data_IF_818772318070
#
_entry.id   IF_818772318070
#
_cell.length_a   1.000
_cell.length_b   1.000
_cell.length_c   1.000
_cell.angle_alpha   90.00
_cell.angle_beta   90.00
_cell.angle_gamma   90.00
#
_symmetry.space_group_name_H-M   'P 1'
#
loop_
_entity.id
_entity.type
_entity.pdbx_description
1 polymer ?
#
# COMPACT_ATOMS: atom_id res chain seq x y z
N UNK A 1 -3.57 33.52 13.21
CA UNK A 1 -3.74 33.14 12.04
C UNK A 1 -4.30 34.68 11.42
N UNK A 2 -3.55 35.38 11.91
CA UNK A 2 -4.03 36.84 11.06
C UNK A 2 -3.83 37.53 10.25
N UNK A 3 -2.42 36.98 9.21
CA UNK A 3 -2.00 37.65 8.34
C UNK A 3 -2.44 36.58 7.31
N UNK A 4 -2.87 37.80 6.07
CA UNK A 4 -2.95 36.87 4.82
C UNK A 4 -1.73 37.27 3.56
N UNK A 5 -0.92 36.59 3.08
CA UNK A 5 0.01 37.18 2.31
C UNK A 5 0.05 36.76 1.07
N UNK A 6 -0.15 37.65 0.15
CA UNK A 6 -0.60 37.42 -1.17
C UNK A 6 0.59 37.23 -2.52
N UNK A 7 1.12 36.84 -3.47
CA UNK A 7 0.93 36.72 -4.49
C UNK A 7 0.57 37.47 -5.72
N UNK A 8 0.23 38.03 -6.48
CA UNK A 8 -0.87 38.74 -7.06
C UNK A 8 0.00 38.77 -8.93
N UNK A 9 -1.08 39.44 -9.36
CA UNK A 9 -0.74 40.49 -10.74
C UNK A 9 -1.82 41.51 -10.90
N UNK A 10 -1.93 42.73 -10.49
CA UNK A 10 -3.02 43.72 -11.09
C UNK A 10 -3.55 43.87 -12.11
N UNK A 11 -4.75 44.79 -12.21
CA UNK A 11 -4.91 45.32 -13.55
C UNK A 11 -3.73 45.35 -14.77
N UNK A 12 -2.86 46.18 -14.18
CA UNK A 12 -1.86 46.72 -14.92
C UNK A 12 -0.55 45.41 -15.31
N UNK A 13 -1.12 44.17 -14.79
CA UNK A 13 -0.23 43.05 -14.68
C UNK A 13 1.43 43.16 -14.12
N UNK A 14 1.25 44.24 -12.76
CA UNK A 14 2.51 44.43 -12.33
C UNK A 14 2.62 43.46 -10.88
N UNK A 15 3.60 42.64 -11.02
CA UNK A 15 3.98 41.70 -9.70
C UNK A 15 3.67 41.98 -8.40
N UNK A 16 3.14 41.92 -7.69
CA UNK A 16 2.97 42.72 -5.86
C UNK A 16 2.78 41.64 -4.92
N UNK A 17 3.69 41.42 -4.01
CA UNK A 17 3.71 41.22 -2.71
C UNK A 17 3.02 42.24 -1.59
N UNK A 18 1.72 41.37 -1.39
CA UNK A 18 0.88 42.34 -0.63
C UNK A 18 0.76 41.31 0.98
N UNK A 19 0.75 42.14 1.68
CA UNK A 19 0.33 41.67 3.07
C UNK A 19 -1.16 42.43 3.73
N UNK A 20 -1.59 41.59 4.15
CA UNK A 20 -3.05 41.95 4.39
C UNK A 20 -4.10 41.43 5.32
N UNK A 21 -4.60 42.22 6.42
CA UNK A 21 -4.84 41.35 7.68
C UNK A 21 -6.09 39.79 7.03
N UNK A 22 -6.56 39.73 7.80
CA UNK A 22 -7.23 38.16 6.85
C UNK A 22 -9.16 38.35 7.35
N UNK A 23 -9.54 39.37 8.83
CA UNK A 23 -10.43 39.69 9.60
C UNK A 23 -10.37 40.85 9.67
N UNK A 24 -11.56 41.18 9.27
CA UNK A 24 -12.22 42.60 9.78
C UNK A 24 -12.54 42.34 11.17
N UNK A 25 -12.85 43.85 11.77
CA UNK A 25 -12.87 44.25 13.23
C UNK A 25 -14.43 43.20 13.60
N UNK A 26 -15.54 42.97 12.50
CA UNK A 26 -16.15 41.89 13.04
C UNK A 26 -16.22 40.47 12.86
N UNK A 27 -15.08 40.36 13.00
CA UNK A 27 -14.94 38.87 12.48
C UNK A 27 -14.72 38.12 11.13
N UNK A 28 -15.49 38.90 9.91
CA UNK A 28 -15.61 39.14 8.77
C UNK A 28 -14.50 38.65 7.98
N UNK A 29 -14.14 37.90 7.19
CA UNK A 29 -13.37 37.89 6.15
C UNK A 29 -13.11 38.98 5.20
N UNK A 30 -11.25 39.67 5.42
CA UNK A 30 -11.63 41.16 4.07
C UNK A 30 -11.32 41.26 3.11
N UNK A 31 -10.77 39.35 2.70
CA UNK A 31 -10.54 39.58 0.98
C UNK A 31 -11.54 38.52 0.70
N UNK A 32 -11.47 38.04 -0.16
CA UNK A 32 -12.58 36.77 -1.11
C UNK A 32 -11.69 36.11 -1.99
N UNK A 33 -11.61 35.19 -2.09
CA UNK A 33 -11.01 34.06 -3.51
C UNK A 33 -12.07 33.40 -3.87
N UNK A 34 -11.77 33.43 -5.58
CA UNK A 34 -12.10 32.71 -6.30
C UNK A 34 -11.99 32.80 -7.83
N UNK A 35 -12.22 31.48 -8.59
CA UNK A 35 -11.72 31.44 -9.61
C UNK A 35 -10.44 31.41 -9.96
N UNK A 36 -9.46 31.26 -9.15
CA UNK A 36 -8.05 32.33 -9.40
C UNK A 36 -7.24 33.64 -8.82
N UNK A 37 -8.43 34.09 -8.69
CA UNK A 37 -8.82 35.61 -7.99
C UNK A 37 -8.87 35.74 -6.45
N UNK A 38 -8.05 37.60 -6.09
CA UNK A 38 -8.56 37.76 -4.72
C UNK A 38 -9.19 39.01 -5.08
N UNK A 39 -10.37 38.88 -4.41
CA UNK A 39 -11.70 39.94 -4.09
C UNK A 39 -11.51 41.07 -3.21
N UNK A 40 -11.38 42.22 -3.65
CA UNK A 40 -10.97 43.42 -2.45
C UNK A 40 -11.82 44.04 -2.19
N UNK A 41 -12.42 44.57 -0.94
CA UNK A 41 -13.09 45.38 -0.57
C UNK A 41 -14.11 46.31 -1.94
N UNK A 42 -13.07 47.35 -2.64
CA UNK A 42 -13.78 47.92 -2.85
C UNK A 42 -13.85 47.59 -4.44
N UNK A 43 -13.74 46.70 -4.80
CA UNK A 43 -14.18 45.55 -5.94
C UNK A 43 -13.52 45.21 -6.78
N UNK A 44 -11.88 45.08 -6.97
CA UNK A 44 -10.66 45.50 -7.49
C UNK A 44 -10.40 43.64 -7.46
N UNK A 45 -10.13 43.12 -8.78
CA UNK A 45 -10.16 42.12 -8.60
C UNK A 45 -8.71 41.41 -9.10
N UNK A 46 -7.64 40.79 -8.74
CA UNK A 46 -5.95 40.71 -8.72
C UNK A 46 -6.32 38.67 -9.22
N UNK A 47 -5.37 38.96 -9.86
CA UNK A 47 -5.04 37.35 -10.44
C UNK A 47 -3.71 36.81 -9.16
N UNK A 48 -4.49 35.68 -8.43
CA UNK A 48 -4.03 35.46 -7.66
C UNK A 48 -2.75 34.02 -8.07
N UNK A 49 -1.47 34.04 -7.66
CA UNK A 49 -0.52 33.77 -7.96
C UNK A 49 0.14 32.53 -6.93
N UNK A 50 -0.39 32.85 -5.79
CA UNK A 50 0.07 31.85 -4.12
C UNK A 50 -0.42 33.15 -2.88
N UNK A 51 -0.98 32.18 -2.47
CA UNK A 51 -0.97 32.67 -0.86
C UNK A 51 -0.14 31.79 0.34
N UNK A 52 0.29 32.69 0.97
CA UNK A 52 0.95 32.25 2.59
C UNK A 52 0.30 32.68 3.79
N UNK A 53 1.00 32.07 4.74
CA UNK A 53 0.52 32.29 6.11
C UNK A 53 1.21 33.53 6.59
N UNK A 54 2.70 33.82 5.83
CA UNK A 54 4.06 34.23 6.34
C UNK A 54 4.63 34.80 5.42
N UNK A 55 5.34 35.84 5.61
CA UNK A 55 6.65 36.03 4.34
C UNK A 55 7.24 36.10 4.08
N UNK A 56 7.54 34.71 5.13
CA UNK A 56 9.04 33.80 5.66
C UNK A 56 8.43 32.56 4.26
N UNK A 57 7.24 32.06 4.24
CA UNK A 57 6.62 31.09 3.28
C UNK A 57 6.81 31.39 2.24
N UNK A 58 5.94 32.60 1.43
CA UNK A 58 6.08 33.30 0.47
C UNK A 58 7.80 33.54 -0.32
N UNK A 59 8.56 34.03 0.77
CA UNK A 59 9.77 34.25 -0.08
C UNK A 59 10.82 32.58 -0.03
N UNK A 60 10.18 31.70 0.59
CA UNK A 60 10.47 30.54 0.38
C UNK A 60 10.40 29.93 -0.83
N UNK A 61 8.71 30.28 -1.33
CA UNK A 61 8.24 30.03 -2.80
C UNK A 61 8.75 31.06 -3.87
N UNK A 62 8.73 32.10 -3.94
CA UNK A 62 9.62 32.56 -4.23
C UNK A 62 10.93 32.38 -5.40
N UNK A 63 11.73 32.08 -4.19
CA UNK A 63 13.54 31.73 -4.34
C UNK A 63 13.51 30.06 -4.77
N UNK A 64 12.22 29.50 -4.67
CA UNK A 64 12.18 27.92 -5.40
C UNK A 64 12.61 28.28 -7.03
N UNK A 65 12.44 29.50 -7.40
CA UNK A 65 11.94 29.66 -8.72
C UNK A 65 10.39 29.08 -9.86
N UNK A 66 9.97 28.42 -8.96
CA UNK A 66 8.38 28.33 -9.57
C UNK A 66 7.95 29.41 -10.02
N UNK A 67 7.46 30.32 -9.37
CA UNK A 67 6.51 31.80 -9.18
C UNK A 67 6.62 32.66 -9.85
N UNK A 68 8.18 33.19 -10.39
CA UNK A 68 8.98 34.52 -10.44
C UNK A 68 9.95 33.75 -11.23
N UNK A 69 10.03 34.20 -12.46
CA UNK A 69 10.95 34.39 -13.81
C UNK A 69 12.25 35.22 -12.66
N UNK A 70 13.58 34.62 -12.93
CA UNK A 70 14.41 35.93 -12.96
C UNK A 70 14.18 37.23 -13.13
N UNK A 71 14.98 37.94 -12.83
CA UNK A 71 14.82 39.98 -13.07
C UNK A 71 13.31 40.16 -13.16
N UNK A 72 12.34 39.42 -12.99
CA UNK A 72 11.36 40.24 -12.47
C UNK A 72 10.86 41.16 -11.61
N UNK A 73 10.59 42.40 -11.52
CA UNK A 73 10.51 43.57 -10.96
C UNK A 73 9.06 42.89 -9.88
N UNK A 74 9.55 43.17 -8.52
CA UNK A 74 8.79 42.56 -7.08
C UNK A 74 7.74 43.75 -6.46
N UNK A 75 6.68 44.27 -6.59
CA UNK A 75 6.49 45.41 -5.73
C UNK A 75 6.09 44.62 -4.51
N UNK A 76 6.70 45.22 -3.41
CA UNK A 76 6.36 45.25 -1.97
C UNK A 76 5.25 46.01 -1.78
N UNK A 77 3.90 46.04 -0.81
CA UNK A 77 3.24 45.95 -0.60
C UNK A 77 2.95 45.76 1.26
N UNK A 78 4.04 46.58 2.08
CA UNK A 78 3.94 46.06 3.27
C UNK A 78 2.80 46.08 3.65
N UNK A 79 2.47 45.49 5.18
CA UNK A 79 1.29 45.97 5.97
C UNK A 79 1.53 46.40 7.27
N UNK A 80 1.17 47.73 7.11
CA UNK A 80 1.49 48.05 8.29
C UNK A 80 0.09 47.63 9.53
N UNK A 81 0.57 46.41 10.44
CA UNK A 81 -0.37 45.75 11.15
C UNK A 81 0.93 46.04 12.50
N UNK A 82 0.14 45.82 13.60
CA UNK A 82 -0.04 45.39 15.10
C UNK A 82 -0.02 44.15 15.33
N UNK A 83 -0.33 43.51 16.32
CA UNK A 83 -0.28 42.35 16.69
C UNK A 83 -1.36 41.81 16.11
N UNK A 84 -2.04 41.55 14.39
CA UNK A 84 -3.31 40.59 13.92
C UNK A 84 -3.19 39.17 14.56
N UNK A 85 -2.16 38.62 14.87
CA UNK A 85 -2.14 36.83 15.30
C UNK A 85 -3.12 36.93 16.76
N UNK A 86 -2.85 37.74 17.45
CA UNK A 86 -3.52 37.54 19.28
C UNK A 86 -5.40 38.40 18.66
N UNK A 87 -5.60 38.47 17.62
CA UNK A 87 -6.97 38.99 17.42
C UNK A 87 -8.01 38.31 17.72
N UNK A 88 -8.96 37.92 18.62
CA UNK A 88 -9.91 37.09 18.83
C UNK A 88 -10.49 36.34 17.27
N UNK A 89 -10.70 36.98 16.31
CA UNK A 89 -10.82 36.35 15.38
C UNK A 89 -10.08 35.11 14.80
N UNK A 90 -8.71 35.79 14.61
CA UNK A 90 -7.81 35.12 14.40
C UNK A 90 -7.05 34.28 15.02
N UNK A 91 -7.25 34.07 16.69
CA UNK A 91 -7.62 32.80 17.29
C UNK A 91 -8.29 31.89 17.50
N UNK A 92 -9.91 32.23 17.37
CA UNK A 92 -10.82 31.66 17.17
C UNK A 92 -10.86 30.58 15.68
N UNK A 93 -10.20 31.64 14.59
CA UNK A 93 -9.91 30.70 13.68
C UNK A 93 -9.14 29.54 13.56
N UNK A 94 -7.84 29.88 14.12
CA UNK A 94 -6.61 28.85 14.30
C UNK A 94 -6.78 27.74 15.56
N UNK A 95 -7.92 27.82 16.35
CA UNK A 95 -8.20 26.83 16.88
C UNK A 95 -9.59 26.03 15.86
N UNK A 96 -9.89 26.98 15.55
CA UNK A 96 -10.83 25.46 14.05
C UNK A 96 -10.01 25.30 12.99
N UNK A 97 -9.19 25.55 12.89
CA UNK A 97 -8.12 25.25 11.70
C UNK A 97 -7.53 23.63 12.56
N UNK A 98 -7.44 23.69 14.10
CA UNK A 98 -6.67 22.71 14.87
C UNK A 98 -7.14 21.93 14.73
N UNK A 99 -8.64 22.00 15.35
CA UNK A 99 -9.66 21.09 15.39
C UNK A 99 -9.51 20.11 14.45
N UNK A 100 -10.04 20.84 12.94
CA UNK A 100 -9.99 20.35 11.52
C UNK A 100 -9.02 18.92 11.51
N UNK A 101 -7.59 19.39 11.84
CA UNK A 101 -6.59 18.49 11.60
C UNK A 101 -6.92 17.76 12.79
N UNK A 102 -7.47 17.48 13.94
CA UNK A 102 -7.54 16.46 14.82
C UNK A 102 -7.94 15.52 14.95
N UNK A 103 -10.01 16.17 14.13
CA UNK A 103 -11.08 15.41 14.11
C UNK A 103 -10.71 14.68 13.01
N UNK A 104 -10.11 14.82 11.72
CA UNK A 104 -10.38 14.02 10.53
C UNK A 104 -8.83 14.24 9.49
N UNK A 105 -8.08 14.70 9.91
CA UNK A 105 -6.33 14.99 9.08
C UNK A 105 -6.36 14.02 8.80
N UNK A 106 -5.90 13.08 8.00
CA UNK A 106 -5.13 12.27 7.39
C UNK A 106 -4.35 13.16 6.68
N UNK A 107 -2.92 13.40 7.02
CA UNK A 107 -1.59 14.38 6.30
C UNK A 107 -1.34 13.29 5.50
N UNK A 108 -1.50 12.17 5.16
CA UNK A 108 -1.03 11.43 4.26
C UNK A 108 -1.81 10.94 2.91
N UNK A 109 -3.14 11.75 3.65
CA UNK A 109 -3.93 11.97 1.91
C UNK A 109 -3.98 13.48 1.54
N UNK A 110 -3.86 13.25 0.04
CA UNK A 110 -4.29 15.14 -0.48
C UNK A 110 -5.30 15.07 -0.19
N UNK A 111 -5.22 16.37 0.19
CA UNK A 111 -7.62 17.28 -0.05
C UNK A 111 -7.54 17.29 -1.45
N UNK A 112 -6.68 17.75 -2.29
CA UNK A 112 -7.24 17.71 -3.54
C UNK A 112 -7.64 16.67 -4.60
N UNK A 113 -6.54 15.97 -4.45
CA UNK A 113 -6.86 14.08 -5.57
C UNK A 113 -7.24 13.48 -4.58
N UNK A 114 -7.10 13.10 -3.66
CA UNK A 114 -7.65 12.04 -2.50
C UNK A 114 -6.45 11.14 -2.77
N UNK A 115 -5.43 11.14 -3.53
CA UNK A 115 -4.19 9.90 -3.18
C UNK A 115 -3.57 10.08 -2.23
N UNK A 116 -2.72 9.34 -1.92
CA UNK A 116 -1.49 9.02 -0.61
C UNK A 116 -0.90 10.07 -0.95
N UNK A 117 0.09 11.01 -0.39
CA UNK A 117 0.95 11.73 -0.20
C UNK A 117 2.67 10.79 0.32
N UNK A 118 3.23 10.36 -0.62
CA UNK A 118 4.70 9.95 -0.10
C UNK A 118 5.77 10.57 -0.42
N UNK A 119 5.95 12.06 -1.11
CA UNK A 119 6.58 12.76 -1.63
C UNK A 119 7.62 13.36 -0.35
N UNK A 120 8.59 13.32 -0.36
CA UNK A 120 9.80 14.10 0.27
C UNK A 120 8.65 15.49 1.04
N UNK A 121 8.51 16.55 0.28
CA UNK A 121 7.90 17.70 0.66
C UNK A 121 6.20 17.86 -0.22
N UNK A 122 5.52 17.90 1.10
CA UNK A 122 4.23 18.27 1.12
C UNK A 122 4.02 19.10 1.26
N UNK A 123 2.59 19.93 0.79
CA UNK A 123 2.16 21.52 1.81
C UNK A 123 1.41 21.30 3.01
N UNK A 124 1.38 21.91 3.87
CA UNK A 124 0.21 21.84 5.30
C UNK A 124 -0.57 23.43 4.61
N UNK A 125 -2.00 23.11 3.88
CA UNK A 125 -2.75 24.27 3.60
C UNK A 125 -4.00 24.59 3.63
N UNK A 126 -4.46 25.65 3.78
CA UNK A 126 -6.08 25.76 4.00
C UNK A 126 -6.51 26.06 3.21
N UNK A 127 -7.41 25.62 2.60
CA UNK A 127 -9.26 26.01 1.85
C UNK A 127 -9.77 26.60 2.11
N UNK A 128 -9.66 27.46 2.23
CA UNK A 128 -10.44 28.91 2.42
C UNK A 128 -10.88 29.75 1.14
N UNK A 129 -11.44 29.31 0.15
CA UNK A 129 -12.28 29.90 -0.82
C UNK A 129 -13.73 30.02 -0.80
N UNK A 130 -14.74 30.75 -1.95
CA UNK A 130 -15.86 30.96 -2.25
C UNK A 130 -16.95 29.54 -2.68
N UNK A 131 -15.39 28.34 -3.39
CA UNK A 131 -16.21 27.75 -4.38
C UNK A 131 -15.91 26.51 -3.25
N UNK A 132 -15.45 25.82 -2.62
CA UNK A 132 -15.43 25.26 -1.65
C UNK A 132 -15.38 24.70 -0.11
N UNK A 133 -16.08 24.08 0.75
CA UNK A 133 -15.86 23.61 1.89
C UNK A 133 -14.51 24.43 2.34
N UNK A 134 -14.49 24.95 3.76
CA UNK A 134 -13.49 25.12 4.40
C UNK A 134 -12.42 23.60 5.44
N UNK A 135 -11.34 23.68 4.54
CA UNK A 135 -10.81 22.41 5.30
C UNK A 135 -9.27 22.63 5.30
N UNK A 136 -8.57 21.59 5.99
CA UNK A 136 -7.28 22.13 6.92
C UNK A 136 -6.56 20.62 6.14
N UNK A 137 -5.56 20.84 5.80
CA UNK A 137 -4.82 19.18 5.66
C UNK A 137 -3.54 19.29 4.86
N UNK A 138 -2.71 18.71 4.16
CA UNK A 138 -1.74 18.18 3.49
C UNK A 138 -2.24 18.11 1.69
N UNK A 139 -1.10 18.44 0.65
CA UNK A 139 -1.47 18.21 -0.39
C UNK A 139 -0.14 17.85 -1.35
N UNK A 140 -0.04 17.46 -2.14
CA UNK A 140 0.81 16.70 -2.82
C UNK A 140 1.57 18.28 -3.41
N UNK A 141 3.13 18.27 -3.82
CA UNK A 141 3.39 19.77 -4.69
C UNK A 141 2.67 19.62 -5.46
N UNK A 142 2.58 19.05 -6.60
CA UNK A 142 1.65 19.42 -7.69
C UNK A 142 0.58 19.72 -7.65
N UNK A 143 -0.08 19.52 -6.60
CA UNK A 143 -1.61 19.61 -6.37
C UNK A 143 -2.26 21.22 -6.22
N UNK A 144 -1.32 21.90 -5.62
CA UNK A 144 -0.95 23.04 -4.58
C UNK A 144 -1.90 24.05 -5.84
N UNK A 145 -3.08 24.42 -5.70
CA UNK A 145 -3.50 25.38 -6.55
C UNK A 145 -3.14 26.88 -5.56
N UNK A 146 -3.38 28.05 -6.59
CA UNK A 146 -3.00 29.57 -6.52
C UNK A 146 -4.08 29.86 -5.19
N UNK A 147 -5.28 29.43 -5.18
CA UNK A 147 -5.91 29.32 -4.41
C UNK A 147 -5.72 28.52 -2.96
N UNK A 148 -5.17 28.02 -2.76
CA UNK A 148 -4.76 26.96 -1.74
C UNK A 148 -3.68 28.02 -0.37
N UNK A 149 -4.11 28.17 0.72
CA UNK A 149 -3.13 29.53 1.47
C UNK A 149 -2.24 27.92 2.19
N UNK A 150 -1.10 28.41 1.78
CA UNK A 150 0.13 27.35 2.83
C UNK A 150 0.45 27.65 3.83
N UNK A 151 0.20 27.04 4.46
CA UNK A 151 0.56 27.31 6.32
C UNK A 151 1.86 26.75 6.37
N UNK A 152 2.66 25.75 5.83
CA UNK A 152 3.78 25.28 6.05
C UNK A 152 3.93 24.14 5.13
N UNK A 153 5.25 23.71 5.45
CA UNK A 153 5.85 22.40 4.47
C UNK A 153 6.03 21.53 5.65
N UNK A 154 6.18 20.25 5.08
CA UNK A 154 5.70 19.12 5.66
C UNK A 154 7.22 18.41 4.72
N UNK A 155 8.24 17.87 5.67
CA UNK A 155 9.11 17.03 5.42
C UNK A 155 8.74 15.50 5.77
N UNK A 156 9.31 14.21 5.03
CA UNK A 156 9.42 13.33 5.70
C UNK A 156 10.71 12.40 5.17
N UNK A 157 11.75 12.12 6.15
CA UNK A 157 12.64 11.25 5.40
C UNK A 157 12.66 9.96 5.15
N UNK A 158 11.92 9.26 5.93
CA UNK A 158 11.59 7.93 4.81
C UNK A 158 11.41 7.93 3.45
N UNK A 159 10.26 9.19 3.51
CA UNK A 159 9.81 9.41 1.79
C UNK A 159 11.04 9.79 1.28
N UNK A 160 12.15 10.96 1.76
CA UNK A 160 13.22 11.09 0.91
C UNK A 160 13.86 10.18 0.51
N UNK A 161 14.56 9.17 1.55
CA UNK A 161 14.64 7.82 1.15
C UNK A 161 14.87 6.75 -0.11
N UNK A 162 13.12 6.88 -0.13
CA UNK A 162 12.14 6.46 -0.61
C UNK A 162 11.72 6.97 -2.28
N UNK A 163 12.20 7.78 -3.21
CA UNK A 163 11.77 8.14 -3.92
C UNK A 163 10.49 7.87 -5.40
N UNK A 164 11.05 6.63 -5.36
CA UNK A 164 10.47 5.75 -6.33
C UNK A 164 8.92 5.09 -5.82
N UNK A 165 8.18 5.22 -4.75
CA UNK A 165 7.10 5.15 -3.95
C UNK A 165 6.54 5.98 -3.69
N UNK A 166 6.09 7.03 -5.06
CA UNK A 166 4.97 7.44 -5.82
C UNK A 166 3.48 7.14 -4.57
N UNK A 167 2.87 8.28 -4.71
CA UNK A 167 1.22 8.02 -4.06
C UNK A 167 1.44 6.51 -3.68
N UNK A 168 2.12 6.00 -2.67
CA UNK A 168 2.52 4.72 -2.01
C UNK A 168 1.37 4.72 -0.47
N UNK A 169 0.48 4.44 -0.35
CA UNK A 169 -0.36 3.87 0.99
C UNK A 169 0.50 3.20 1.89
N UNK A 170 1.51 3.90 2.66
CA UNK A 170 2.36 3.14 3.44
C UNK A 170 1.57 3.02 4.85
N UNK A 171 0.46 3.75 5.28
CA UNK A 171 -0.42 3.64 6.44
C UNK A 171 -1.53 2.07 6.18
N UNK A 172 -1.90 1.62 4.62
CA UNK A 172 -2.71 0.50 4.27
C UNK A 172 -1.57 -0.78 4.51
N UNK A 173 -0.16 -0.25 3.78
CA UNK A 173 0.83 -1.00 3.75
C UNK A 173 1.30 -1.96 5.15
N UNK A 174 1.87 -1.01 6.03
CA UNK A 174 2.16 -1.38 6.81
C UNK A 174 0.72 -1.87 8.48
N UNK A 175 0.28 -1.36 7.89
CA UNK A 175 -1.39 -1.77 8.80
C UNK A 175 -1.44 -3.76 8.90
N UNK A 176 -1.41 -3.93 6.89
CA UNK A 176 -1.43 -5.37 6.41
C UNK A 176 -0.30 -6.23 6.80
N UNK A 177 1.10 -5.47 6.64
CA UNK A 177 2.25 -6.26 6.63
C UNK A 177 2.34 -6.91 7.81
N UNK A 178 1.69 -6.54 9.35
CA UNK A 178 1.65 -7.02 10.53
C UNK A 178 0.73 -8.76 10.76
N UNK A 179 0.27 -8.72 9.84
CA UNK A 179 -0.36 -10.96 10.14
C UNK A 179 -0.15 -10.89 8.48
N UNK A 180 0.56 -10.74 7.52
CA UNK A 180 0.15 -11.20 6.38
C UNK A 180 1.73 -12.05 5.55
N UNK A 181 1.48 -11.91 4.48
CA UNK A 181 2.97 -12.69 3.48
C UNK A 181 2.97 -13.78 4.53
N UNK A 182 2.08 -14.55 4.78
CA UNK A 182 2.90 -16.63 5.02
C UNK A 182 3.10 -16.97 4.37
N UNK A 183 3.11 -16.92 3.43
CA UNK A 183 3.66 -18.06 1.79
C UNK A 183 5.30 -17.15 1.84
N UNK A 184 5.45 -16.13 1.49
CA UNK A 184 5.98 -15.63 0.98
C UNK A 184 7.55 -15.41 1.87
N UNK A 185 7.06 -15.09 3.46
CA UNK A 185 8.27 -15.45 4.53
C UNK A 185 8.62 -16.83 4.79
N UNK A 186 7.51 -17.90 4.82
CA UNK A 186 8.48 -19.43 4.99
C UNK A 186 9.11 -19.44 3.82
N UNK A 187 8.64 -19.20 2.44
CA UNK A 187 9.86 -19.62 1.35
C UNK A 187 10.99 -18.82 1.67
N UNK A 188 11.07 -17.88 1.98
CA UNK A 188 12.10 -17.05 1.98
C UNK A 188 13.53 -17.37 3.65
N UNK A 189 12.57 -18.16 4.41
CA UNK A 189 13.03 -18.86 5.67
C UNK A 189 13.56 -20.16 5.20
N UNK A 190 13.57 -21.16 4.14
CA UNK A 190 13.81 -22.02 3.62
C UNK A 190 14.83 -21.93 2.45
N UNK A 191 15.27 -20.98 2.18
CA UNK A 191 16.58 -20.38 1.18
C UNK A 191 16.10 -21.04 0.01
N UNK A 192 15.12 -21.43 -0.14
CA UNK A 192 14.34 -21.82 -1.85
C UNK A 192 15.60 -21.08 -2.68
N UNK A 193 15.68 -20.92 -3.70
CA UNK A 193 16.35 -19.63 -4.74
C UNK A 193 15.80 -20.22 -6.24
N UNK A 194 16.02 -19.23 -6.86
CA UNK A 194 15.31 -19.53 -8.27
C UNK A 194 13.97 -19.23 -8.87
N UNK A 195 13.23 -19.57 -9.90
CA UNK A 195 12.26 -19.69 -10.03
C UNK A 195 11.06 -20.40 -9.00
N UNK A 196 10.72 -19.73 -8.39
CA UNK A 196 9.34 -20.62 -7.13
C UNK A 196 8.05 -20.63 -8.02
N UNK A 197 7.49 -21.93 -8.08
CA UNK A 197 6.10 -22.37 -8.40
C UNK A 197 5.20 -22.14 -7.18
N UNK A 198 4.31 -21.08 -7.25
CA UNK A 198 3.24 -21.12 -6.33
C UNK A 198 1.68 -21.57 -6.36
N UNK A 199 1.49 -22.61 -6.05
CA UNK A 199 0.00 -23.01 -6.65
C UNK A 199 -1.11 -22.26 -5.64
N UNK A 200 -1.77 -21.49 -6.75
CA UNK A 200 -3.38 -20.91 -5.58
C UNK A 200 -4.43 -21.61 -6.66
N UNK A 201 -5.26 -21.75 -5.36
CA UNK A 201 -6.45 -22.56 -5.29
C UNK A 201 -7.62 -21.19 -5.60
N UNK A 202 -8.49 -21.27 -6.56
CA UNK A 202 -9.49 -20.13 -6.77
C UNK A 202 -10.86 -20.62 -5.85
N UNK A 203 -11.13 -22.30 -5.50
CA UNK A 203 -12.19 -22.47 -4.59
C UNK A 203 -11.85 -22.79 -3.45
N UNK A 204 -10.87 -22.07 -3.20
CA UNK A 204 -10.49 -21.97 -1.39
C UNK A 204 -11.67 -20.71 -0.58
N UNK A 205 -12.72 -21.17 -1.02
CA UNK A 205 -13.74 -20.42 -0.66
C UNK A 205 -13.97 -20.98 0.92
N UNK A 206 -13.37 -20.63 2.21
CA UNK A 206 -13.63 -20.10 4.03
C UNK A 206 -15.02 -19.97 4.39
N UNK A 207 -15.94 -21.20 3.43
CA UNK A 207 -17.64 -20.47 4.13
C UNK A 207 -17.93 -21.69 5.11
N UNK A 208 -16.58 -22.62 5.61
CA UNK A 208 -17.27 -23.72 5.90
C UNK A 208 -17.04 -22.86 7.63
N UNK A 209 -18.25 -22.77 8.27
CA UNK A 209 -18.61 -22.51 9.87
C UNK A 209 -18.27 -23.89 10.58
N UNK A 210 -18.00 -24.83 10.15
CA UNK A 210 -17.32 -26.17 10.74
C UNK A 210 -17.04 -26.30 12.25
N UNK A 211 -17.75 -26.66 13.02
CA UNK A 211 -17.06 -27.28 14.23
C UNK A 211 -16.04 -28.11 14.50
N UNK A 212 -15.17 -29.02 13.62
CA UNK A 212 -14.48 -29.87 13.43
C UNK A 212 -13.35 -29.75 12.69
N UNK A 213 -12.07 -30.29 13.01
CA UNK A 213 -10.46 -30.07 11.87
C UNK A 213 -10.17 -31.58 12.17
N UNK A 214 -9.03 -31.46 11.12
CA UNK A 214 -7.85 -32.37 11.50
C UNK A 214 -6.79 -32.06 12.10
N UNK A 215 -6.66 -32.69 13.06
CA UNK A 215 -5.57 -32.82 14.09
C UNK A 215 -4.48 -34.20 13.80
N UNK A 216 -3.31 -33.90 14.02
CA UNK A 216 -2.13 -34.84 13.69
C UNK A 216 -1.03 -34.62 14.82
N UNK A 217 -0.56 -35.93 15.56
CA UNK A 217 0.26 -35.83 16.35
C UNK A 217 1.79 -36.40 15.83
N UNK A 218 2.43 -35.99 16.35
CA UNK A 218 4.02 -36.37 15.95
C UNK A 218 4.52 -36.98 17.20
N UNK A 219 5.94 -37.92 16.90
CA UNK A 219 6.53 -38.58 17.59
C UNK A 219 7.23 -38.14 18.81
N UNK A 220 7.31 -36.82 18.57
CA UNK A 220 7.80 -35.94 19.97
C UNK A 220 6.52 -35.46 20.80
N UNK A 221 5.09 -35.52 20.83
CA UNK A 221 4.05 -35.36 21.47
C UNK A 221 3.65 -34.25 21.23
N UNK A 222 4.02 -33.65 19.67
CA UNK A 222 3.27 -32.17 19.89
C UNK A 222 2.17 -32.93 19.08
N UNK A 223 1.08 -32.08 19.51
CA UNK A 223 -0.19 -31.54 18.39
C UNK A 223 -0.49 -30.54 17.71
N UNK A 224 -0.38 -30.66 15.80
CA UNK A 224 -0.73 -29.84 15.50
C UNK A 224 -2.31 -30.66 14.51
N UNK A 225 -2.65 -29.01 13.65
CA UNK A 225 -3.91 -29.04 12.67
C UNK A 225 -3.33 -28.66 11.17
N UNK A 226 -4.04 -29.25 10.77
CA UNK A 226 -4.36 -28.83 9.19
C UNK A 226 -5.11 -27.89 8.81
N UNK A 227 -4.02 -26.92 7.84
CA UNK A 227 -3.72 -25.45 7.74
C UNK A 227 -4.32 -25.41 6.49
N UNK A 228 -5.15 -24.47 5.95
CA UNK A 228 -5.10 -24.11 4.56
C UNK A 228 -5.15 -22.69 4.58
N UNK A 229 -3.93 -22.43 3.90
CA UNK A 229 -3.71 -20.45 3.82
C UNK A 229 -3.12 -20.19 5.06
N UNK A 230 -2.68 -21.27 5.68
CA UNK A 230 -2.26 -20.43 7.39
C UNK A 230 -3.20 -20.66 8.58
N UNK A 231 -4.16 -20.89 8.54
CA UNK A 231 -6.05 -21.24 8.81
C UNK A 231 -6.04 -22.56 9.12
N UNK A 232 -6.13 -23.12 10.54
CA UNK A 232 -6.83 -24.12 10.82
C UNK A 232 -8.41 -24.17 10.42
N UNK A 233 -8.37 -25.11 9.34
CA UNK A 233 -9.55 -26.13 8.29
C UNK A 233 -10.21 -26.10 9.14
N UNK A 234 -11.75 -25.33 8.55
CA UNK A 234 -12.97 -25.96 9.51
C UNK A 234 -13.58 -26.85 8.59
N UNK A 235 -14.11 -27.90 9.49
CA UNK A 235 -14.73 -28.90 8.51
C UNK A 235 -16.32 -28.96 9.45
N UNK A 236 -16.85 -30.13 8.41
CA UNK A 236 -18.38 -30.71 9.13
C UNK A 236 -17.39 -31.95 9.71
N UNK A 237 -18.14 -32.65 10.57
CA UNK A 237 -17.65 -33.80 11.73
C UNK A 237 -17.49 -35.07 10.82
N UNK A 238 -18.21 -35.65 9.50
CA UNK A 238 -17.46 -36.30 8.52
C UNK A 238 -17.13 -36.12 7.45
N UNK A 239 -16.94 -34.91 7.17
CA UNK A 239 -15.53 -34.24 6.10
C UNK A 239 -14.20 -34.47 7.07
N UNK A 240 -13.93 -34.54 8.00
CA UNK A 240 -12.68 -34.25 9.29
C UNK A 240 -12.64 -35.75 9.38
N UNK A 241 -13.30 -36.50 9.80
CA UNK A 241 -13.65 -37.63 10.07
C UNK A 241 -12.59 -38.65 8.65
N UNK A 242 -13.34 -38.68 7.29
CA UNK A 242 -12.98 -38.89 6.32
C UNK A 242 -11.77 -38.02 6.06
N UNK A 243 -11.38 -36.96 6.29
CA UNK A 243 -10.11 -36.30 5.97
C UNK A 243 -9.03 -36.79 6.84
N UNK A 244 -9.35 -37.16 8.07
CA UNK A 244 -8.45 -38.31 9.00
C UNK A 244 -7.46 -39.24 8.61
N UNK A 245 -8.97 -40.26 7.84
CA UNK A 245 -8.59 -41.52 7.67
C UNK A 245 -7.89 -41.24 6.07
N UNK A 246 -7.86 -40.58 4.97
CA UNK A 246 -7.31 -40.43 4.07
C UNK A 246 -5.71 -39.81 4.29
N UNK A 247 -5.92 -39.06 5.50
CA UNK A 247 -4.45 -38.84 5.98
C UNK A 247 -3.72 -39.41 6.86
N UNK A 248 -4.24 -40.73 7.67
CA UNK A 248 -3.83 -42.05 8.05
C UNK A 248 -3.38 -42.91 7.39
N UNK A 249 -3.74 -43.03 6.06
CA UNK A 249 -3.61 -43.71 4.80
C UNK A 249 -2.36 -43.54 4.30
N UNK A 250 -2.04 -42.20 3.74
CA UNK A 250 -0.58 -42.01 3.74
C UNK A 250 -0.05 -41.92 4.42
N UNK A 251 0.06 -41.81 5.78
CA UNK A 251 1.57 -41.42 6.47
C UNK A 251 1.19 -43.21 6.87
N UNK A 252 0.42 -44.31 7.12
CA UNK A 252 0.85 -45.55 6.81
C UNK A 252 1.77 -46.55 5.67
N UNK A 253 1.37 -45.62 4.37
CA UNK A 253 1.91 -45.70 3.47
C UNK A 253 3.44 -45.82 3.21
N UNK A 254 3.48 -43.73 3.78
CA UNK A 254 5.07 -43.36 3.58
C UNK A 254 5.93 -43.81 4.65
N UNK A 255 5.21 -44.57 5.73
CA UNK A 255 6.01 -45.68 6.88
C UNK A 255 6.21 -46.61 5.76
N UNK A 256 5.47 -47.26 5.43
CA UNK A 256 5.51 -48.34 4.72
C UNK A 256 6.64 -48.20 3.69
N UNK A 257 7.40 -47.09 2.74
CA UNK A 257 7.87 -47.04 1.55
C UNK A 257 8.98 -46.29 2.65
N UNK A 258 9.43 -46.43 3.49
CA UNK A 258 10.96 -45.72 4.23
C UNK A 258 10.84 -44.41 4.16
N UNK A 259 9.92 -43.56 3.86
CA UNK A 259 9.72 -42.30 3.53
C UNK A 259 8.56 -41.71 4.40
N UNK A 260 8.47 -41.75 5.92
CA UNK A 260 7.49 -41.68 6.70
C UNK A 260 7.17 -39.50 6.38
N UNK A 261 5.66 -39.69 6.88
CA UNK A 261 5.46 -38.14 6.94
C UNK A 261 5.91 -37.18 8.51
N UNK A 262 6.52 -36.49 7.85
CA UNK A 262 7.04 -35.16 8.80
C UNK A 262 6.64 -34.17 9.16
N UNK A 263 6.66 -33.41 10.35
CA UNK A 263 5.81 -31.99 10.65
C UNK A 263 6.80 -30.91 10.84
N UNK A 264 6.90 -29.92 10.89
CA UNK A 264 7.81 -29.00 10.94
C UNK A 264 6.68 -27.61 11.36
N UNK A 265 7.24 -26.24 11.90
CA UNK A 265 6.54 -24.83 11.80
C UNK A 265 5.57 -24.46 10.68
N UNK A 266 6.34 -24.86 9.30
CA UNK A 266 5.42 -24.90 8.06
C UNK A 266 4.65 -25.58 7.70
N UNK A 267 4.43 -27.09 7.75
CA UNK A 267 3.42 -27.89 7.69
C UNK A 267 3.92 -28.89 8.34
N UNK A 268 3.40 -30.41 7.02
CA UNK A 268 3.86 -31.75 6.70
C UNK A 268 3.96 -31.79 5.80
N UNK A 269 5.53 -32.77 5.21
CA UNK A 269 5.76 -33.46 4.16
C UNK A 269 6.31 -34.94 4.52
N UNK A 270 6.52 -35.73 3.35
CA UNK A 270 7.28 -36.81 3.89
C UNK A 270 8.53 -36.44 3.92
N UNK A 271 9.22 -37.16 4.78
CA UNK A 271 10.68 -37.39 5.52
C UNK A 271 12.09 -37.23 4.22
N UNK A 272 11.60 -37.10 2.95
CA UNK A 272 12.56 -36.53 1.91
C UNK A 272 12.49 -35.25 1.76
N UNK A 273 11.61 -34.78 1.59
CA UNK A 273 11.01 -33.46 1.31
C UNK A 273 11.58 -32.35 2.85
N UNK A 274 11.52 -32.66 4.06
CA UNK A 274 11.25 -32.04 5.50
C UNK A 274 13.05 -31.72 5.38
N UNK A 275 13.79 -33.31 5.38
CA UNK A 275 15.33 -33.53 5.96
C UNK A 275 16.04 -32.09 4.88
N UNK A 276 16.69 -31.41 6.14
CA UNK A 276 17.61 -30.50 5.40
C UNK A 276 19.02 -30.27 6.39
N UNK A 277 19.76 -29.61 6.13
CA UNK A 277 21.25 -29.35 7.08
C UNK A 277 20.56 -28.69 7.98
N UNK A 278 19.58 -27.85 8.56
CA UNK A 278 18.99 -27.19 9.43
C UNK A 278 18.07 -28.13 10.25
N UNK A 279 17.48 -29.24 9.87
CA UNK A 279 16.46 -29.78 10.16
C UNK A 279 17.19 -31.34 10.29
N UNK A 280 18.00 -31.99 10.44
CA UNK A 280 18.24 -33.04 9.86
C UNK A 280 17.16 -34.66 10.86
N UNK A 281 16.43 -33.86 11.61
CA UNK A 281 15.63 -35.11 11.93
C UNK A 281 14.04 -34.57 12.48
N UNK A 282 13.23 -34.21 11.40
CA UNK A 282 12.39 -33.70 11.55
C UNK A 282 11.19 -34.49 12.44
N UNK A 283 10.33 -34.12 13.59
CA UNK A 283 9.43 -35.17 13.96
C UNK A 283 8.91 -35.48 13.07
N UNK A 284 8.04 -37.19 13.53
CA UNK A 284 7.19 -37.75 12.40
C UNK A 284 5.79 -37.88 12.67
N UNK A 285 5.31 -37.58 12.19
CA UNK A 285 3.64 -37.68 12.03
C UNK A 285 3.38 -38.81 12.15
N UNK A 286 2.62 -39.16 13.40
CA UNK A 286 2.47 -41.03 14.02
C UNK A 286 0.98 -41.37 13.65
N UNK A 287 -0.21 -40.21 13.53
CA UNK A 287 -1.63 -40.05 13.67
C UNK A 287 -2.43 -38.82 13.40
N UNK A 288 -3.28 -38.91 12.50
CA UNK A 288 -4.33 -37.96 12.10
C UNK A 288 -5.89 -38.38 12.79
N UNK A 289 -6.68 -37.43 13.36
CA UNK A 289 -7.78 -37.18 13.98
C UNK A 289 -8.59 -36.00 14.09
N UNK A 290 -9.93 -36.73 13.70
CA UNK A 290 -10.65 -35.59 14.05
C UNK A 290 -11.44 -35.14 15.07
N UNK A 291 -10.93 -33.55 15.42
CA UNK A 291 -11.29 -33.34 16.57
C UNK A 291 -12.41 -31.76 16.27
N UNK A 292 -13.20 -31.63 17.69
CA UNK A 292 -14.00 -30.30 17.91
C UNK A 292 -12.90 -29.10 17.76
N UNK A 293 -13.10 -27.71 17.79
CA UNK A 293 -12.17 -26.82 17.04
C UNK A 293 -13.14 -25.71 18.28
N UNK A 294 -12.10 -25.47 19.59
CA UNK A 294 -12.65 -24.43 20.43
C UNK A 294 -11.74 -23.40 19.53
N UNK A 295 -12.76 -22.07 19.91
CA UNK A 295 -12.00 -20.78 19.39
C UNK A 295 -10.29 -20.42 19.74
N UNK A 296 -10.34 -20.87 21.28
CA UNK A 296 -8.85 -21.19 21.79
C UNK A 296 -7.75 -21.79 21.15
N UNK A 297 -8.34 -23.01 20.25
CA UNK A 297 -7.44 -23.90 19.38
C UNK A 297 -7.54 -23.25 18.12
N UNK A 298 -8.32 -22.83 17.86
CA UNK A 298 -8.30 -22.23 16.47
C UNK A 298 -7.21 -20.82 16.46
N UNK A 299 -7.47 -20.02 17.47
CA UNK A 299 -6.16 -19.12 17.63
C UNK A 299 -4.84 -19.45 18.15
N UNK A 300 -5.02 -20.37 18.36
CA UNK A 300 -3.23 -20.72 19.06
C UNK A 300 -2.92 -21.69 18.18
N UNK A 301 -3.25 -21.95 16.96
CA UNK A 301 -2.95 -23.09 15.81
C UNK A 301 -2.34 -22.10 14.19
N UNK A 302 -3.32 -20.98 14.30
CA UNK A 302 -3.71 -20.35 12.94
C UNK A 302 -2.13 -19.71 12.96
N UNK A 303 -1.60 -19.48 12.08
CA UNK A 303 0.13 -19.04 11.49
C UNK A 303 0.07 -17.20 10.67
N UNK A 304 -1.08 -17.28 10.12
CA UNK A 304 -1.16 -15.51 9.50
C UNK A 304 -2.98 -15.43 9.04
N UNK A 305 -3.04 -14.05 9.00
CA UNK A 305 -4.13 -13.87 8.91
C UNK A 305 -4.26 -13.72 7.14
N UNK A 306 -3.00 -13.17 6.17
CA UNK A 306 -3.29 -13.25 5.11
C UNK A 306 -2.19 -14.13 4.61
N UNK A 307 -1.99 -15.18 3.95
CA UNK A 307 -1.24 -15.73 3.51
C UNK A 307 -0.05 -15.17 2.33
N UNK A 308 -1.03 -15.00 1.44
CA UNK A 308 -0.35 -14.08 -0.13
C UNK A 308 -0.26 -12.92 0.36
N UNK A 309 -1.30 -11.99 0.64
CA UNK A 309 -1.04 -10.34 0.72
C UNK A 309 -0.44 -10.12 2.02
N UNK A 310 -0.39 -8.46 2.58
CA UNK A 310 -0.25 -7.68 1.25
C UNK A 310 0.85 -7.49 0.04
N UNK A 311 0.66 -7.42 -1.07
CA UNK A 311 1.15 -7.17 -2.18
C UNK A 311 1.28 -5.77 -3.04
N UNK A 312 1.72 -5.31 -3.82
CA UNK A 312 1.56 -4.29 -4.33
C UNK A 312 1.68 -4.32 -5.94
N UNK A 313 1.07 -3.56 -6.97
CA UNK A 313 2.10 -3.49 -8.33
C UNK A 313 1.32 -2.31 -8.80
N UNK A 314 2.07 -2.06 -10.10
CA UNK A 314 2.65 -0.71 -10.97
C UNK A 314 1.21 -0.49 -11.74
N UNK A 315 0.54 0.47 -11.67
CA UNK A 315 -0.83 0.85 -12.67
C UNK A 315 0.42 2.18 -13.82
N UNK A 316 -0.40 2.33 -14.61
CA UNK A 316 0.02 3.37 -15.50
C UNK A 316 -0.62 5.09 -14.97
N UNK A 317 0.41 5.94 -14.52
CA UNK A 317 -0.18 6.66 -13.85
C UNK A 317 -1.34 8.17 -14.48
N UNK A 318 -1.39 8.46 -15.95
CA UNK A 318 -2.49 8.71 -16.95
C UNK A 318 -3.93 7.67 -16.55
N UNK A 319 -3.57 6.35 -17.37
CA UNK A 319 -4.81 6.00 -17.67
C UNK A 319 -5.44 5.25 -16.54
N UNK A 320 -4.16 4.92 -15.22
CA UNK A 320 -5.18 4.08 -14.25
C UNK A 320 -4.71 2.70 -14.67
N UNK A 321 -4.58 2.17 -15.62
CA UNK A 321 -4.58 1.02 -16.22
C UNK A 321 -3.29 0.01 -15.27
N UNK A 322 -3.72 -1.47 -15.29
CA UNK A 322 -2.41 -2.43 -14.55
C UNK A 322 -1.24 -2.34 -15.83
N UNK A 323 0.08 -2.51 -15.00
CA UNK A 323 0.63 -2.85 -16.16
C UNK A 323 1.11 -4.08 -16.20
N UNK A 324 1.15 -4.76 -17.29
CA UNK A 324 1.42 -6.12 -18.10
C UNK A 324 2.49 -6.07 -18.29
N UNK A 325 3.52 -7.36 -18.26
CA UNK A 325 4.65 -7.49 -19.53
C UNK A 325 4.00 -8.79 -19.98
N UNK A 326 3.57 -8.49 -21.30
CA UNK A 326 3.24 -9.55 -21.85
C UNK A 326 2.06 -10.03 -21.44
N UNK A 327 2.31 -11.54 -21.19
CA UNK A 327 0.82 -12.22 -20.61
C UNK A 327 1.28 -12.22 -18.95
N UNK A 328 1.52 -11.42 -18.11
CA UNK A 328 2.21 -11.51 -16.92
C UNK A 328 2.48 -9.78 -16.17
N UNK A 329 1.62 -9.99 -15.01
CA UNK A 329 1.34 -8.88 -14.08
C UNK A 329 2.68 -8.99 -13.02
N UNK A 330 3.15 -7.71 -13.06
CA UNK A 330 4.31 -7.98 -11.74
C UNK A 330 3.73 -7.71 -10.11
N UNK A 331 3.71 -8.37 -9.46
CA UNK A 331 3.46 -7.83 -8.00
C UNK A 331 4.64 -7.83 -7.26
N UNK A 332 4.68 -7.17 -6.66
CA UNK A 332 5.60 -6.73 -5.36
C UNK A 332 5.32 -7.09 -3.78
N UNK A 333 6.06 -8.04 -3.26
CA UNK A 333 6.15 -7.92 -1.96
C UNK A 333 6.61 -7.46 -0.85
N UNK A 334 8.12 -6.35 -1.69
CA UNK A 334 8.45 -5.40 -0.67
C UNK A 334 8.63 -4.19 -1.24
N UNK A 335 8.37 -2.91 -0.92
CA UNK A 335 8.23 -1.82 -1.60
C UNK A 335 9.69 -1.14 -1.48
N UNK A 336 10.23 -1.58 -0.31
CA UNK A 336 12.08 -1.04 -0.14
C UNK A 336 12.72 -1.70 -1.34
N UNK A 337 12.23 -2.96 -1.81
CA UNK A 337 12.88 -3.26 -3.02
C UNK A 337 12.44 -3.07 -4.30
N UNK A 338 11.80 -2.19 -4.47
CA UNK A 338 11.28 -1.14 -5.66
C UNK A 338 12.81 -1.27 -6.88
N UNK A 339 13.56 0.07 -5.85
CA UNK A 339 14.32 0.12 -6.14
C UNK A 339 15.67 -0.64 -7.30
N UNK A 340 16.07 -1.85 -7.18
CA UNK A 340 16.30 -2.78 -7.46
C UNK A 340 15.99 -3.34 -8.27
N UNK A 341 14.82 -4.21 -8.24
CA UNK A 341 13.51 -4.61 -9.37
C UNK A 341 13.63 -3.43 -10.52
N UNK A 342 13.71 -2.64 -10.45
CA UNK A 342 13.19 -1.91 -11.60
C UNK A 342 14.53 -1.50 -11.81
N UNK A 343 16.53 -1.31 -11.66
CA UNK A 343 17.42 -1.88 -12.27
C UNK A 343 17.58 -2.88 -12.95
N UNK A 344 17.11 -4.17 -12.06
CA UNK A 344 16.96 -5.22 -12.88
C UNK A 344 16.20 -5.52 -14.14
N UNK A 345 15.17 -5.10 -14.10
CA UNK A 345 13.78 -4.76 -15.48
C UNK A 345 14.65 -3.62 -16.66
N UNK A 346 15.10 -2.98 -16.32
CA UNK A 346 15.77 -1.86 -17.10
C UNK A 346 17.03 -2.44 -17.22
N UNK A 347 18.11 -3.75 -16.99
CA UNK A 347 18.93 -4.51 -17.48
C UNK A 347 18.48 -5.28 -18.59
N UNK A 348 17.09 -5.56 -18.47
CA UNK A 348 16.55 -6.79 -19.36
C UNK A 348 15.41 -6.08 -20.17
N UNK A 349 15.72 -4.90 -20.14
CA UNK A 349 15.07 -3.95 -21.54
C UNK A 349 13.66 -3.73 -20.90
N UNK A 350 13.18 -3.79 -20.03
CA UNK A 350 11.98 -3.96 -19.45
C UNK A 350 12.06 -2.30 -19.10
N UNK A 351 11.14 -1.06 -20.00
CA UNK A 351 11.14 0.35 -19.38
C UNK A 351 9.50 0.62 -19.01
N UNK A 352 9.31 1.26 -17.96
CA UNK A 352 8.04 1.60 -17.26
C UNK A 352 7.64 3.20 -17.45
N UNK A 353 6.71 3.18 -18.42
CA UNK A 353 6.29 4.35 -17.79
C UNK A 353 6.12 5.34 -16.49
N UNK A 354 5.71 6.78 -16.59
CA UNK A 354 5.38 7.20 -15.11
C UNK A 354 4.15 5.92 -14.52
N UNK A 355 4.63 5.78 -13.46
CA UNK A 355 3.67 4.56 -12.72
C UNK A 355 2.72 5.41 -11.46
N UNK A 356 1.91 4.91 -11.51
CA UNK A 356 1.00 4.74 -9.62
C UNK A 356 1.23 3.49 -9.02
N UNK A 357 1.03 3.45 -8.03
CA UNK A 357 1.21 2.50 -7.10
C UNK A 357 -0.42 1.65 -6.07
N UNK A 358 -0.52 0.14 -6.22
CA UNK A 358 -1.66 -0.04 -5.99
C UNK A 358 -1.73 -0.99 -5.09
N UNK A 359 -2.34 -1.14 -4.32
CA UNK A 359 -1.98 -2.48 -2.70
C UNK A 359 -2.83 -3.54 -2.81
N UNK A 360 -2.81 -4.54 -2.75
CA UNK A 360 -3.72 -5.39 -2.09
C UNK A 360 -3.56 -6.09 -1.19
N UNK A 361 -3.95 -5.36 -0.22
CA UNK A 361 -3.82 -5.41 1.21
C UNK A 361 -4.30 -6.96 1.80
N UNK A 362 -5.44 -7.66 1.40
CA UNK A 362 -5.63 -8.77 1.89
C UNK A 362 -5.72 -10.52 1.21
N UNK A 363 -6.13 -11.32 1.31
CA UNK A 363 -5.79 -12.61 0.55
C UNK A 363 -7.45 -12.31 -0.34
N UNK A 364 -8.56 -11.64 0.18
CA UNK A 364 -9.58 -11.59 -0.13
C UNK A 364 -9.75 -10.86 -1.76
N UNK A 365 -8.88 -9.42 -1.25
CA UNK A 365 -8.65 -8.90 -2.87
C UNK A 365 -6.96 -9.51 -3.79
N UNK A 366 -6.49 -10.34 -2.93
CA UNK A 366 -6.18 -11.34 -3.96
C UNK A 366 -6.44 -11.87 -4.59
N UNK A 367 -7.08 -12.63 -3.79
CA UNK A 367 -8.41 -13.44 -4.86
C UNK A 367 -9.28 -13.09 -6.32
N UNK A 368 -10.06 -12.13 -5.82
CA UNK A 368 -10.18 -11.27 -6.83
C UNK A 368 -9.28 -10.93 -7.63
N UNK A 369 -8.73 -10.45 -7.42
CA UNK A 369 -7.33 -9.69 -8.60
C UNK A 369 -7.09 -11.00 -9.19
N UNK A 370 -6.68 -12.43 -8.72
CA UNK A 370 -6.22 -13.48 -9.80
C UNK A 370 -6.81 -14.02 -10.14
N UNK A 371 -8.36 -13.97 -10.00
CA UNK A 371 -9.55 -14.15 -10.95
C UNK A 371 -9.87 -13.07 -12.37
N UNK A 372 -9.59 -11.72 -12.10
CA UNK A 372 -9.94 -11.21 -13.10
C UNK A 372 -8.24 -11.00 -14.45
N UNK A 373 -6.86 -11.13 -13.83
CA UNK A 373 -6.02 -11.33 -14.46
C UNK A 373 -6.02 -12.33 -14.99
N UNK A 374 -6.62 -13.65 -14.92
CA UNK A 374 -6.61 -15.18 -15.44
C UNK A 374 -7.94 -15.11 -16.36
N UNK A 375 -8.95 -14.67 -16.12
CA UNK A 375 -10.25 -13.99 -17.68
C UNK A 375 -9.44 -13.10 -18.51
N UNK A 376 -8.06 -12.94 -18.43
CA UNK A 376 -7.64 -11.99 -19.52
C UNK A 376 -6.51 -12.79 -20.21
N UNK A 377 -6.68 -14.45 -18.97
CA UNK A 377 -5.13 -15.08 -19.73
C UNK A 377 -3.54 -14.52 -19.20
N UNK A 378 -3.96 -13.64 -18.39
CA UNK A 378 -2.66 -13.66 -17.59
C UNK A 378 -2.12 -14.34 -16.40
N UNK A 379 -1.25 -14.42 -15.95
CA UNK A 379 -0.25 -14.82 -14.67
C UNK A 379 -0.12 -13.91 -14.04
N UNK A 380 0.47 -13.97 -12.80
CA UNK A 380 1.23 -13.03 -11.94
C UNK A 380 2.32 -13.68 -11.64
N UNK A 381 3.11 -12.69 -11.77
CA UNK A 381 4.42 -12.59 -11.10
C UNK A 381 5.10 -12.03 -9.86
N UNK A 382 5.79 -12.55 -8.59
CA UNK A 382 6.09 -12.19 -7.53
C UNK A 382 7.44 -11.31 -7.57
N UNK A 383 7.50 -10.37 -7.61
CA UNK A 383 9.20 -10.16 -7.11
C UNK A 383 9.97 -10.48 -8.30
N UNK A 384 9.44 -11.10 -9.82
CA UNK A 384 10.55 -10.89 -10.36
C UNK A 384 11.88 -10.57 -10.79
N UNK A 385 12.67 -11.66 -11.00
CA UNK A 385 13.97 -11.02 -11.76
C UNK A 385 14.49 -11.81 -13.31
N UNK A 386 14.90 -11.29 -13.60
CA UNK A 386 15.21 -11.80 -15.16
C UNK A 386 16.36 -11.01 -15.70
N UNK A 387 16.84 -12.21 -16.37
CA UNK A 387 18.48 -12.33 -17.46
C UNK A 387 18.05 -11.00 -18.24
N UNK A 388 19.17 -10.57 -18.13
CA UNK A 388 19.64 -9.56 -20.07
C UNK A 388 18.81 -9.89 -21.17
N UNK A 389 18.03 -11.19 -21.25
CA UNK A 389 17.39 -11.83 -22.73
C UNK A 389 15.99 -11.29 -22.07
N UNK A 390 15.54 -10.86 -20.43
CA UNK A 390 13.75 -11.28 -20.14
C UNK A 390 13.63 -12.54 -19.91
N UNK A 391 14.61 -13.76 -19.52
CA UNK A 391 14.20 -14.30 -18.86
C UNK A 391 13.84 -14.73 -17.72
N UNK A 392 12.78 -15.03 -16.92
CA UNK A 392 12.51 -15.00 -15.40
C UNK A 392 13.52 -16.39 -14.99
N UNK A 393 14.65 -15.69 -14.09
CA UNK A 393 15.52 -16.46 -13.40
C UNK A 393 15.26 -16.47 -12.39
N UNK A 394 14.42 -15.42 -11.70
CA UNK A 394 14.03 -15.41 -9.59
C UNK A 394 12.59 -15.44 -9.82
N UNK A 395 12.24 -15.05 -8.48
CA UNK A 395 11.20 -15.03 -8.08
C UNK A 395 9.58 -15.90 -7.74
N UNK A 396 8.84 -15.85 -7.78
CA UNK A 396 7.37 -16.41 -7.72
C UNK A 396 6.42 -16.16 -9.07
N UNK A 397 6.08 -17.70 -8.90
CA UNK A 397 5.55 -17.73 -10.26
C UNK A 397 3.75 -18.48 -9.64
N UNK A 398 2.74 -17.43 -9.80
CA UNK A 398 1.76 -17.95 -9.43
C UNK A 398 0.94 -18.88 -9.81
N UNK A 399 0.87 -19.95 -10.75
CA UNK A 399 -0.15 -20.59 -11.11
C UNK A 399 -1.70 -21.37 -10.35
N UNK A 400 -2.80 -21.55 -11.50
CA UNK A 400 -3.78 -21.98 -11.13
C UNK A 400 -3.53 -23.79 -10.26
N UNK A 401 -4.06 -24.33 -9.45
CA UNK A 401 -4.01 -25.52 -8.90
C UNK A 401 -4.82 -26.44 -9.81
N UNK A 402 -5.97 -26.05 -10.49
CA UNK A 402 -6.31 -26.67 -11.75
C UNK A 402 -5.76 -27.22 -12.91
N UNK A 403 -4.89 -26.28 -13.46
CA UNK A 403 -3.99 -26.16 -14.32
C UNK A 403 -2.98 -26.91 -14.00
N UNK A 404 -2.45 -26.49 -12.80
CA UNK A 404 -1.66 -28.15 -12.49
C UNK A 404 -1.75 -29.53 -12.50
N UNK A 405 -3.15 -29.98 -11.95
CA UNK A 405 -3.66 -30.83 -11.91
C UNK A 405 -4.17 -31.87 -13.48
N UNK A 406 -4.53 -30.39 -13.69
CA UNK A 406 -5.11 -30.74 -15.67
C UNK A 406 -3.74 -31.46 -16.40
N UNK A 407 -2.65 -30.56 -16.34
CA UNK A 407 -1.30 -30.89 -17.16
C UNK A 407 -0.80 -32.47 -16.85
N UNK A 408 -0.92 -32.64 -14.92
CA UNK A 408 -0.85 -34.13 -14.64
C UNK A 408 -1.21 -34.95 -15.14
N UNK A 409 -2.45 -34.73 -15.26
CA UNK A 409 -3.37 -35.46 -15.37
C UNK A 409 -3.59 -36.14 -17.18
N UNK A 410 -3.15 -34.47 -17.74
CA UNK A 410 -2.28 -35.24 -18.99
C UNK A 410 -1.25 -35.86 -19.64
N UNK A 411 -0.15 -35.76 -18.61
CA UNK A 411 1.20 -36.49 -18.42
C UNK A 411 0.97 -37.88 -18.62
N UNK A 412 0.20 -38.21 -17.90
CA UNK A 412 -0.03 -39.30 -17.29
C UNK A 412 -1.21 -40.08 -18.67
N UNK A 413 -1.81 -39.67 -19.13
CA UNK A 413 -2.39 -39.88 -20.51
C UNK A 413 -1.40 -39.94 -21.22
N UNK A 414 -0.56 -39.60 -21.84
CA UNK A 414 0.45 -39.49 -22.57
C UNK A 414 1.98 -40.79 -22.28
N UNK A 415 2.13 -40.73 -21.53
CA UNK A 415 3.36 -42.16 -20.97
C UNK A 415 2.49 -43.18 -21.12
#
# INVERSE_FOLDING_TARGET
MGREVLLVRDDENRLLLVELRRFAEDGTKFVRFAHGYVELADGARWRLLRRTSTIAGMTREITSGELVDEGTELIMVPGDFDDLENEPAALAHAEAARRRIEEGGDLLTCLVCGRQISEHLSYAIEIDDDSHPYEVGAVHRGCLRPTHRVLGRLGNDVFNANPLLFDFDFKTWVNSLRSGQGLFNSVRESGRTGVITIQWNPDNASFTTGAYGVAYETDDGTTHYVRARGKVQRMSRSLAERAAEEMNQAIDQGRAAGDPWCSNSHGFAPYSVMVTSQNPNPPRVTMASARELTRATVSAHNAVENYYAPLFYLTDRESGQTFALADAVLLLSDPLRLGELLGNWKHAEIVFPPYSTVIIADDRDFDLFMREIRQESMIALVDPVFDTKGNLVGGFRIVSIHETVARAVEAVRTS
#
